data_IF_816281684534
#
_entry.id   IF_816281684534
#
_cell.length_a   1.000
_cell.length_b   1.000
_cell.length_c   1.000
_cell.angle_alpha   90.00
_cell.angle_beta   90.00
_cell.angle_gamma   90.00
#
_symmetry.space_group_name_H-M   'P 1'
#
loop_
_entity.id
_entity.type
_entity.pdbx_description
1 polymer ?
#
# COMPACT_ATOMS: atom_id res chain seq x y z
N UNK A 1 15.18 0.74 -3.89
CA UNK A 1 15.83 -0.90 -3.12
C UNK A 1 16.37 -0.25 -1.89
N UNK A 2 16.01 -0.94 -0.61
CA UNK A 2 16.80 -0.47 0.98
C UNK A 2 16.76 -1.60 1.51
N UNK A 3 15.67 -2.27 2.25
CA UNK A 3 15.42 -3.34 2.93
C UNK A 3 15.93 -4.60 2.04
N UNK A 4 15.75 -4.87 0.74
CA UNK A 4 15.85 -6.07 0.18
C UNK A 4 17.86 -6.32 -0.06
N UNK A 5 18.47 -5.82 -0.03
CA UNK A 5 19.99 -5.64 0.10
C UNK A 5 20.06 -6.67 1.24
N UNK A 6 20.18 -6.61 2.21
CA UNK A 6 20.62 -7.34 3.30
C UNK A 6 19.58 -7.38 4.54
N UNK A 7 19.45 -7.78 5.91
CA UNK A 7 18.82 -8.09 6.55
C UNK A 7 19.43 -7.00 7.56
N UNK A 8 20.54 -6.68 7.79
CA UNK A 8 21.23 -5.68 8.12
C UNK A 8 20.89 -4.49 8.01
N UNK A 9 21.01 -4.03 6.69
CA UNK A 9 20.08 -2.54 5.56
C UNK A 9 18.98 -2.40 6.08
N UNK A 10 18.08 -3.30 5.95
CA UNK A 10 16.70 -3.22 6.40
C UNK A 10 16.32 -2.41 7.34
N UNK A 11 17.06 -3.53 8.59
CA UNK A 11 17.43 -3.21 10.30
C UNK A 11 17.57 -1.85 10.15
N UNK A 12 18.64 -1.49 9.46
CA UNK A 12 19.25 0.11 10.00
C UNK A 12 18.39 0.79 9.07
N UNK A 13 18.03 1.10 8.20
CA UNK A 13 16.86 1.73 7.33
C UNK A 13 15.70 1.81 8.48
N UNK A 14 14.80 0.54 8.73
CA UNK A 14 13.90 1.04 9.27
C UNK A 14 14.14 1.71 10.90
N UNK A 15 15.15 1.48 11.39
CA UNK A 15 15.36 2.33 12.59
C UNK A 15 16.10 3.55 12.31
N UNK A 16 16.37 4.21 11.37
CA UNK A 16 16.77 5.08 10.36
C UNK A 16 15.23 5.93 10.18
N UNK A 17 14.14 5.38 9.38
CA UNK A 17 12.99 5.74 9.25
C UNK A 17 12.05 6.33 10.56
N UNK A 18 12.05 4.95 11.03
CA UNK A 18 11.58 5.18 12.82
C UNK A 18 11.88 6.78 13.72
N UNK A 19 13.14 6.74 13.83
CA UNK A 19 13.69 8.30 13.87
C UNK A 19 13.78 9.37 13.67
N UNK A 20 13.73 9.42 11.91
CA UNK A 20 13.72 10.64 11.14
C UNK A 20 11.86 11.22 11.01
N UNK A 21 11.14 9.93 10.93
CA UNK A 21 9.81 10.20 10.73
C UNK A 21 8.61 10.31 11.58
N UNK A 22 9.00 9.87 12.87
CA UNK A 22 8.19 9.46 14.22
C UNK A 22 7.13 8.73 13.92
N UNK A 23 7.58 7.80 12.89
CA UNK A 23 6.46 6.70 12.79
C UNK A 23 6.36 6.04 13.53
N UNK A 24 5.19 5.19 13.86
CA UNK A 24 4.84 4.10 15.01
C UNK A 24 5.84 2.69 14.72
N UNK A 25 6.01 2.48 12.86
CA UNK A 25 6.18 1.20 12.69
C UNK A 25 6.59 1.29 10.79
N UNK A 26 7.24 0.75 10.52
CA UNK A 26 7.64 0.08 8.85
C UNK A 26 6.98 -0.85 8.21
N UNK A 27 6.67 -0.83 6.90
CA UNK A 27 6.07 -1.92 6.00
C UNK A 27 7.30 -2.33 4.96
N UNK A 28 7.42 -3.80 4.70
CA UNK A 28 8.22 -4.37 3.70
C UNK A 28 7.41 -5.23 3.14
N UNK A 29 7.62 -5.22 1.76
CA UNK A 29 7.05 -6.17 0.85
C UNK A 29 7.82 -7.77 0.51
N UNK A 30 7.04 -8.94 0.28
CA UNK A 30 7.32 -10.23 0.24
C UNK A 30 8.08 -10.78 1.78
N UNK A 31 8.15 -11.96 1.27
CA UNK A 31 8.24 -13.19 2.68
C UNK A 31 9.54 -14.27 2.51
N UNK A 32 10.81 -13.56 1.72
CA UNK A 32 11.77 -13.82 1.17
C UNK A 32 12.75 -14.26 2.59
N UNK A 33 13.29 -15.41 2.49
CA UNK A 33 14.18 -15.94 3.67
C UNK A 33 14.92 -14.44 4.34
N UNK A 34 15.94 -13.74 3.71
CA UNK A 34 16.65 -12.27 3.62
C UNK A 34 15.40 -11.55 4.20
N UNK A 35 14.38 -11.80 4.09
CA UNK A 35 13.42 -10.28 4.26
C UNK A 35 12.29 -10.60 5.75
N UNK A 36 12.32 -12.08 5.98
CA UNK A 36 12.05 -12.61 7.06
C UNK A 36 12.89 -12.36 8.25
N UNK A 37 13.88 -13.37 7.98
CA UNK A 37 15.06 -12.35 9.32
C UNK A 37 15.46 -11.11 9.35
N UNK A 38 15.13 -10.05 7.85
CA UNK A 38 14.81 -8.91 9.22
C UNK A 38 13.90 -8.37 9.23
N UNK A 39 12.78 -8.80 9.33
CA UNK A 39 11.61 -8.86 10.14
C UNK A 39 11.98 -9.26 11.81
N UNK A 40 11.88 -10.37 11.38
CA UNK A 40 12.83 -11.06 13.18
C UNK A 40 13.70 -10.38 13.78
N UNK A 41 14.31 -9.65 13.51
CA UNK A 41 15.67 -9.31 13.82
C UNK A 41 15.06 -7.03 14.52
N UNK A 42 13.98 -6.66 13.56
CA UNK A 42 13.40 -5.81 13.95
C UNK A 42 12.11 -5.70 14.95
N UNK A 43 11.52 -6.86 14.62
CA UNK A 43 10.67 -7.47 16.25
C UNK A 43 11.19 -7.85 17.23
N UNK A 44 12.69 -8.29 17.38
CA UNK A 44 13.30 -8.17 18.58
C UNK A 44 13.85 -7.13 19.29
N UNK A 45 14.13 -6.01 18.62
CA UNK A 45 14.50 -4.93 18.87
C UNK A 45 13.44 -3.99 18.88
N UNK A 46 12.28 -4.45 19.37
CA UNK A 46 11.05 -3.64 19.14
C UNK A 46 10.43 -2.45 18.18
N UNK A 47 10.61 -2.78 16.71
CA UNK A 47 10.45 -2.44 15.59
C UNK A 47 9.23 -2.67 15.16
N UNK A 48 8.15 -2.38 15.04
CA UNK A 48 7.16 -3.05 14.58
C UNK A 48 7.11 -2.88 13.31
N UNK A 49 6.34 -4.36 12.87
CA UNK A 49 6.42 -4.54 10.78
C UNK A 49 5.84 -4.74 10.51
N UNK A 50 4.90 -4.14 9.46
CA UNK A 50 3.58 -4.74 8.49
C UNK A 50 4.30 -5.20 7.56
N UNK A 51 3.64 -6.87 7.75
CA UNK A 51 4.14 -7.79 6.10
C UNK A 51 3.46 -7.24 4.66
N UNK A 52 3.39 -6.91 3.73
CA UNK A 52 2.80 -6.75 2.52
C UNK A 52 3.01 -7.53 1.34
N UNK A 53 2.26 -8.84 0.74
CA UNK A 53 2.12 -9.90 -0.23
C UNK A 53 1.27 -9.42 -1.19
N UNK A 54 1.45 -10.17 -2.37
CA UNK A 54 0.37 -10.38 -3.54
C UNK A 54 1.32 -9.42 -4.48
N UNK A 55 0.53 -8.52 -4.93
CA UNK A 55 1.18 -7.62 -6.22
C UNK A 55 2.16 -6.31 -5.01
N UNK A 56 3.12 -6.73 -4.99
CA UNK A 56 4.16 -5.54 -4.79
C UNK A 56 4.39 -4.84 -5.24
N UNK A 57 4.53 -3.57 -5.44
CA UNK A 57 4.90 -2.49 -6.22
C UNK A 57 6.07 -2.38 -6.41
N UNK A 58 7.11 -2.38 -5.34
CA UNK A 58 8.66 -2.47 -5.60
C UNK A 58 8.97 -3.57 -6.33
N UNK A 59 8.45 -4.60 -6.62
CA UNK A 59 8.53 -5.79 -7.52
C UNK A 59 8.00 -5.85 -8.87
N UNK A 60 7.18 -4.85 -9.31
CA UNK A 60 6.62 -4.55 -10.75
C UNK A 60 7.26 -4.96 -11.18
N UNK A 61 8.14 -4.59 -11.78
CA UNK A 61 9.59 -4.85 -12.77
C UNK A 61 9.54 -6.27 -12.74
N UNK A 62 9.64 -7.28 -11.79
CA UNK A 62 9.95 -8.62 -11.75
C UNK A 62 8.76 -9.36 -12.29
N UNK A 63 7.55 -8.67 -12.13
CA UNK A 63 6.19 -9.22 -12.45
C UNK A 63 5.79 -8.92 -13.82
N UNK A 64 6.59 -7.88 -14.08
CA UNK A 64 6.20 -7.69 -15.87
C UNK A 64 4.72 -6.90 -16.22
N UNK A 65 3.83 -7.37 -14.97
CA UNK A 65 2.35 -6.54 -15.17
C UNK A 65 1.76 -5.88 -13.69
N UNK A 66 0.33 -5.42 -13.83
CA UNK A 66 -0.12 -5.19 -13.50
C UNK A 66 -1.39 -6.36 -12.64
N UNK A 67 -1.06 -7.43 -13.18
CA UNK A 67 -2.23 -8.54 -12.96
C UNK A 67 -2.36 -9.10 -11.64
N UNK A 68 -3.46 -9.42 -11.35
CA UNK A 68 -3.80 -10.22 -9.96
C UNK A 68 -2.65 -11.35 -9.79
N UNK A 69 -2.43 -11.60 -8.48
CA UNK A 69 -1.55 -12.24 -8.17
C UNK A 69 -2.02 -13.51 -7.37
N UNK A 70 -1.57 -14.48 -7.27
CA UNK A 70 -1.97 -15.70 -7.10
C UNK A 70 -3.28 -16.34 -7.34
N UNK A 71 -3.68 -16.15 -8.64
CA UNK A 71 -4.60 -17.17 -10.15
C UNK A 71 -3.86 -18.23 -10.27
N UNK A 72 -2.60 -18.43 -10.52
CA UNK A 72 -1.79 -19.99 -10.71
C UNK A 72 -2.05 -20.07 -8.75
N UNK A 73 -2.56 -21.64 -8.59
CA UNK A 73 -2.36 -22.61 -7.83
C UNK A 73 -1.15 -22.52 -6.84
N UNK A 74 -0.31 -22.98 -7.63
CA UNK A 74 1.41 -22.78 -7.07
C UNK A 74 1.89 -21.37 -6.58
N UNK A 75 1.79 -20.46 -6.81
CA UNK A 75 1.34 -18.65 -6.65
C UNK A 75 0.66 -18.51 -5.72
N UNK A 76 -0.34 -19.03 -5.18
CA UNK A 76 -1.60 -18.78 -4.12
C UNK A 76 -1.04 -19.51 -3.06
N UNK A 77 -0.14 -20.85 -3.04
CA UNK A 77 -0.11 -21.47 -1.63
C UNK A 77 1.33 -20.78 -1.66
N UNK A 78 2.15 -20.36 -2.31
CA UNK A 78 3.01 -19.30 -1.65
C UNK A 78 2.80 -18.55 -1.28
N UNK A 79 2.12 -17.30 -1.61
CA UNK A 79 1.27 -16.57 -1.07
C UNK A 79 0.16 -17.18 0.32
N UNK A 80 -0.25 -17.63 0.42
CA UNK A 80 -0.69 -18.65 1.93
C UNK A 80 0.52 -18.97 2.84
N UNK A 81 1.50 -19.74 2.30
CA UNK A 81 3.33 -19.77 3.09
C UNK A 81 3.58 -18.73 3.36
N UNK A 82 3.93 -17.72 2.81
CA UNK A 82 4.80 -16.36 2.99
C UNK A 82 3.98 -15.36 3.93
N UNK A 83 2.31 -15.76 4.16
CA UNK A 83 1.57 -15.03 4.89
C UNK A 83 1.86 -15.88 6.78
N UNK A 84 2.14 -16.95 6.86
CA UNK A 84 2.30 -17.51 8.02
C UNK A 84 3.34 -17.67 8.22
N UNK A 85 4.62 -17.22 7.55
CA UNK A 85 5.88 -16.88 7.77
C UNK A 85 6.24 -15.39 8.46
N UNK A 86 5.49 -14.61 7.67
CA UNK A 86 5.80 -13.33 8.13
C UNK A 86 4.53 -12.99 9.70
N UNK A 87 4.01 -13.93 9.61
CA UNK A 87 2.86 -14.42 11.09
C UNK A 87 4.46 -14.44 12.32
N UNK A 88 5.10 -15.74 11.94
CA UNK A 88 6.01 -16.20 12.37
C UNK A 88 7.16 -15.78 12.90
N UNK A 89 7.46 -14.99 11.83
CA UNK A 89 8.71 -13.89 11.96
C UNK A 89 8.38 -12.34 12.72
N UNK A 90 7.81 -12.32 13.46
CA UNK A 90 6.65 -11.60 13.82
C UNK A 90 6.33 -10.27 13.42
N UNK A 91 5.51 -10.00 12.16
CA UNK A 91 5.27 -8.97 11.80
C UNK A 91 3.56 -8.66 12.42
N UNK A 92 3.07 -7.67 12.77
CA UNK A 92 1.45 -7.24 13.70
C UNK A 92 0.77 -7.44 12.13
N UNK A 93 0.99 -7.19 11.37
CA UNK A 93 0.26 -7.38 10.57
C UNK A 93 0.46 -7.92 8.75
N UNK A 94 -0.71 -7.91 8.08
CA UNK A 94 -0.15 -8.54 6.84
C UNK A 94 -1.30 -7.32 5.42
N UNK A 95 -1.06 -6.63 4.66
CA UNK A 95 -1.54 -5.99 3.28
C UNK A 95 -1.10 -7.08 2.28
N UNK A 96 -2.58 -7.74 1.73
CA UNK A 96 -2.84 -8.52 0.97
C UNK A 96 -3.55 -7.24 -0.52
N UNK A 97 -2.22 -7.38 -1.29
CA UNK A 97 -2.57 -6.38 -2.66
C UNK A 97 -3.17 -7.64 -3.88
N UNK A 98 -4.19 -6.83 -4.23
CA UNK A 98 -4.43 -7.75 -5.93
C UNK A 98 -4.71 -9.19 -5.66
N UNK A 99 -5.25 -10.16 -4.98
CA UNK A 99 -5.34 -11.26 -4.96
C UNK A 99 -6.57 -12.08 -4.83
N UNK A 100 -6.77 -12.92 -5.42
CA UNK A 100 -8.64 -13.64 -5.47
C UNK A 100 -8.56 -13.24 -3.81
N UNK A 101 -10.21 -13.06 -3.93
CA UNK A 101 -10.85 -12.88 -2.57
C UNK A 101 -11.23 -14.29 -2.03
N UNK A 102 -11.09 -15.54 -2.56
CA UNK A 102 -11.18 -16.70 -1.80
C UNK A 102 -9.39 -17.04 -1.21
N UNK A 103 -8.32 -16.26 -1.79
CA UNK A 103 -7.04 -16.49 -1.11
C UNK A 103 -7.20 -15.60 0.23
N UNK A 104 -7.49 -14.28 0.03
CA UNK A 104 -7.64 -13.45 1.33
C UNK A 104 -8.05 -13.88 2.08
N UNK A 105 -9.67 -14.55 1.79
CA UNK A 105 -10.30 -15.17 2.56
C UNK A 105 -9.28 -16.46 3.42
N UNK A 106 -8.91 -17.26 2.92
CA UNK A 106 -7.98 -18.41 3.14
C UNK A 106 -6.62 -18.33 4.52
N UNK A 107 -5.91 -16.95 3.97
CA UNK A 107 -5.31 -16.25 4.46
C UNK A 107 -5.73 -15.51 5.89
N UNK A 108 -7.08 -14.90 5.78
CA UNK A 108 -7.11 -13.59 7.11
C UNK A 108 -7.90 -15.21 7.91
N UNK A 109 -8.83 -16.17 7.54
CA UNK A 109 -8.25 -17.52 8.88
C UNK A 109 -7.56 -18.41 8.99
N UNK A 110 -6.49 -17.89 8.24
CA UNK A 110 -5.12 -19.06 9.04
C UNK A 110 -4.40 -18.30 9.59
N UNK A 111 -4.49 -17.15 9.96
CA UNK A 111 -3.55 -15.91 10.68
C UNK A 111 -4.37 -15.62 11.75
N UNK A 112 -3.22 -15.57 13.07
CA UNK A 112 -3.98 -14.59 13.99
C UNK A 112 -3.57 -13.24 13.95
N UNK A 113 -3.01 -12.74 13.11
CA UNK A 113 -2.54 -11.05 13.03
C UNK A 113 -3.53 -10.25 11.73
N UNK A 114 -4.21 -9.29 11.86
CA UNK A 114 -5.08 -8.73 10.93
C UNK A 114 -3.77 -8.68 9.18
N UNK A 115 -5.57 -8.45 8.79
CA UNK A 115 -5.33 -8.43 7.71
C UNK A 115 -5.88 -7.55 7.12
N UNK A 116 -5.26 -6.84 5.90
CA UNK A 116 -5.85 -5.48 5.60
C UNK A 116 -5.20 -5.45 4.10
N UNK A 117 -6.78 -5.68 3.64
CA UNK A 117 -6.93 -5.94 1.99
C UNK A 117 -6.49 -4.56 0.89
N UNK A 118 -6.49 -4.63 0.07
CA UNK A 118 -6.31 -3.85 -1.55
C UNK A 118 -6.86 -4.47 -2.18
N UNK A 119 -7.95 -4.82 -2.40
CA UNK A 119 -8.09 -5.58 -4.22
C UNK A 119 -7.78 -7.23 -3.41
N UNK A 120 -8.86 -7.40 -2.44
CA UNK A 120 -8.11 -9.27 -1.93
C UNK A 120 -9.34 -9.59 -1.26
N UNK A 121 -10.49 -8.74 -1.81
CA UNK A 121 -11.81 -9.37 -1.46
C UNK A 121 -12.63 -8.47 0.05
N UNK A 122 -13.81 -9.19 0.42
CA UNK A 122 -14.34 -8.82 1.47
C UNK A 122 -13.94 -9.13 2.78
N UNK A 123 -13.00 -10.21 3.06
CA UNK A 123 -13.07 -10.84 3.87
C UNK A 123 -11.73 -10.79 5.09
N UNK A 124 -11.04 -9.86 4.54
CA UNK A 124 -10.02 -9.00 5.25
C UNK A 124 -10.66 -8.43 6.68
N UNK A 125 -9.77 -8.21 7.48
CA UNK A 125 -10.36 -7.57 8.67
C UNK A 125 -10.24 -6.30 8.51
N UNK A 126 -9.60 -5.50 7.78
CA UNK A 126 -9.28 -4.34 7.04
C UNK A 126 -9.56 -3.81 5.49
N UNK A 127 -10.15 -3.05 5.40
CA UNK A 127 -9.82 -2.68 3.98
C UNK A 127 -8.76 -1.06 3.86
N UNK A 128 -7.69 -0.77 2.90
CA UNK A 128 -7.61 0.50 2.74
C UNK A 128 -7.77 0.69 1.11
N UNK A 129 -7.90 2.15 0.58
CA UNK A 129 -7.55 2.40 -1.18
C UNK A 129 -6.66 3.90 -0.91
N UNK A 130 -6.03 3.71 -2.12
CA UNK A 130 -5.03 4.69 -2.43
C UNK A 130 -5.79 6.12 -2.25
N UNK A 131 -6.00 7.07 -1.21
CA UNK A 131 -6.75 8.41 -1.18
C UNK A 131 -7.22 8.78 -2.62
N UNK A 132 -5.53 9.33 -3.50
CA UNK A 132 -6.28 10.00 -4.29
C UNK A 132 -7.13 9.39 -5.65
N UNK A 133 -6.99 7.89 -5.30
CA UNK A 133 -7.95 7.05 -6.55
C UNK A 133 -9.22 6.76 -5.64
N UNK A 134 -9.55 6.85 -4.62
CA UNK A 134 -10.96 6.90 -3.91
C UNK A 134 -11.43 7.83 -3.81
N UNK A 135 -10.73 9.36 -3.88
CA UNK A 135 -11.38 10.81 -3.99
C UNK A 135 -11.90 10.78 -5.58
N UNK A 136 -11.34 10.20 -6.53
CA UNK A 136 -11.18 10.84 -8.14
C UNK A 136 -10.51 11.80 -8.35
N UNK A 137 -9.29 11.96 -7.98
CA UNK A 137 -7.94 12.45 -8.14
C UNK A 137 -7.51 11.93 -9.17
N UNK A 138 -7.07 10.28 -9.62
CA UNK A 138 -6.44 9.52 -11.00
C UNK A 138 -7.75 9.79 -11.42
N UNK A 139 -7.53 10.02 -12.54
CA UNK A 139 -8.52 9.70 -13.47
C UNK A 139 -8.47 8.45 -14.44
N UNK A 140 -6.69 8.62 -14.93
CA UNK A 140 -6.24 7.70 -15.79
C UNK A 140 -6.16 6.55 -15.54
N UNK A 141 -6.48 6.03 -14.38
CA UNK A 141 -6.18 4.48 -14.16
C UNK A 141 -7.25 4.17 -13.11
N UNK A 142 -7.65 2.96 -13.21
CA UNK A 142 -9.46 2.47 -12.65
C UNK A 142 -9.54 1.41 -12.52
N UNK A 143 -8.31 0.48 -12.00
CA UNK A 143 -8.73 -0.65 -11.43
C UNK A 143 -10.10 -1.34 -10.71
N UNK A 144 -10.43 -2.60 -11.30
CA UNK A 144 -11.64 -2.89 -10.59
C UNK A 144 -11.83 -2.93 -9.47
N UNK A 145 -11.16 -3.31 -8.41
CA UNK A 145 -11.10 -2.95 -7.03
C UNK A 145 -11.36 -1.52 -6.42
N UNK A 146 -11.13 -0.55 -7.42
CA UNK A 146 -11.20 1.12 -7.34
C UNK A 146 -12.84 1.84 -6.80
N UNK A 147 -13.25 1.94 -5.83
CA UNK A 147 -14.59 2.51 -5.63
C UNK A 147 -14.56 4.26 -5.96
N UNK A 148 -14.80 4.65 -6.27
CA UNK A 148 -14.64 6.39 -6.13
C UNK A 148 -15.87 7.01 -5.22
N UNK A 149 -15.30 7.25 -4.22
CA UNK A 149 -16.12 8.17 -3.67
C UNK A 149 -16.64 9.75 -3.77
N UNK A 150 -15.61 9.91 -4.34
CA UNK A 150 -15.94 11.64 -5.23
C UNK A 150 -15.09 11.73 -6.18
N UNK A 151 -15.34 12.81 -7.02
CA UNK A 151 -14.88 13.61 -8.06
C UNK A 151 -13.71 14.52 -7.95
N UNK A 152 -13.13 14.17 -7.38
CA UNK A 152 -12.17 15.53 -7.13
C UNK A 152 -11.69 16.20 -8.00
N UNK A 153 -11.10 15.51 -9.23
CA UNK A 153 -10.37 15.81 -10.38
C UNK A 153 -11.43 16.60 -11.16
N UNK A 154 -12.74 16.79 -10.95
CA UNK A 154 -13.10 17.44 -12.22
C UNK A 154 -13.31 18.75 -11.52
N UNK A 155 -14.06 19.01 -9.92
CA UNK A 155 -14.18 19.79 -9.51
C UNK A 155 -13.13 20.84 -9.16
N UNK A 156 -11.24 20.02 -9.03
CA UNK A 156 -10.20 20.95 -9.08
C UNK A 156 -9.84 21.78 -10.45
N UNK A 157 -10.26 21.53 -11.68
CA UNK A 157 -10.04 21.31 -12.86
C UNK A 157 -10.98 22.70 -13.16
N UNK A 158 -12.39 22.83 -12.84
CA UNK A 158 -13.19 23.52 -12.92
C UNK A 158 -12.83 24.86 -12.35
N UNK A 159 -12.33 24.40 -10.79
CA UNK A 159 -12.49 25.69 -9.84
C UNK A 159 -11.15 26.34 -10.85
N UNK A 160 -10.22 25.72 -10.93
CA UNK A 160 -8.68 26.07 -11.54
C UNK A 160 -9.11 27.06 -13.41
N UNK A 161 -9.83 26.51 -13.92
CA UNK A 161 -10.60 27.50 -15.34
C UNK A 161 -10.92 28.32 -14.51
N UNK A 162 -12.07 28.73 -14.00
CA UNK A 162 -13.38 30.04 -13.38
C UNK A 162 -11.87 30.40 -13.00
N UNK A 163 -10.92 30.57 -11.92
CA UNK A 163 -9.68 31.36 -11.49
C UNK A 163 -8.85 31.63 -12.90
N UNK A 164 -8.66 30.95 -13.83
CA UNK A 164 -7.77 31.50 -14.35
C UNK A 164 -8.94 32.43 -15.50
N UNK A 165 -9.97 32.16 -15.66
CA UNK A 165 -11.19 33.08 -16.67
C UNK A 165 -11.05 34.29 -15.86
N UNK A 166 -10.99 34.72 -14.54
CA UNK A 166 -11.41 35.79 -14.15
C UNK A 166 -10.13 36.25 -13.65
N UNK A 167 -8.61 35.88 -13.77
CA UNK A 167 -7.69 36.28 -14.12
C UNK A 167 -7.57 36.97 -15.48
N UNK A 168 -7.84 36.38 -16.55
CA UNK A 168 -7.70 36.83 -17.74
C UNK A 168 -8.47 37.79 -17.94
N UNK A 169 -9.47 38.18 -17.67
CA UNK A 169 -10.63 39.04 -17.62
C UNK A 169 -10.32 40.39 -16.50
N UNK A 170 -9.69 40.29 -15.71
CA UNK A 170 -9.43 41.07 -14.57
C UNK A 170 -9.98 41.45 -14.01
N UNK A 171 -10.76 39.84 -13.24
CA UNK A 171 -11.92 40.29 -11.98
C UNK A 171 -11.31 39.84 -10.92
N UNK A 172 -10.25 39.06 -10.93
CA UNK A 172 -9.06 39.03 -9.36
C UNK A 172 -7.60 39.10 -10.22
N UNK A 173 -6.94 40.05 -9.07
CA UNK A 173 -7.63 39.81 -7.71
C UNK A 173 -8.52 41.86 -7.91
N UNK A 174 -9.50 41.77 -7.23
CA UNK A 174 -10.48 43.08 -6.74
C UNK A 174 -9.97 44.04 -5.86
N UNK A 175 -10.26 44.85 -6.10
CA UNK A 175 -9.59 46.07 -4.86
C UNK A 175 -10.16 45.75 -3.28
N UNK A 176 -10.73 44.89 -2.72
CA UNK A 176 -10.83 44.23 -2.29
C UNK A 176 -10.14 43.38 -1.39
N UNK A 177 -9.34 42.92 -2.33
CA UNK A 177 -8.16 41.78 -2.15
C UNK A 177 -7.10 42.36 -2.40
N UNK A 178 -6.77 43.40 -2.61
CA UNK A 178 -5.40 43.85 -2.63
C UNK A 178 -5.02 44.80 -1.05
N UNK A 179 -4.13 44.96 -1.57
CA UNK A 179 -3.07 45.91 -0.55
C UNK A 179 -2.67 47.07 -0.80
#
# INVERSE_FOLDING_TARGET
MSFQVSADEAFRNAGRIMKESGCAGVKLEGASHPILKGISRMNEAGIPVMGHLGLTPQSINKFGSYRARGKDPQEADQIYNDALALQDAGAFAIVLEKIPAELGQKITEAIEIPTIGIGAGPHCDGQILVYSDMLGLTVEFSPRFVRRYAHLYDVIKDAVHVYTEDVRNHNFPSLDESY
#
